data_IF_342585413508
#
_entry.id   IF_342585413508
#
_cell.length_a   1.000
_cell.length_b   1.000
_cell.length_c   1.000
_cell.angle_alpha   90.00
_cell.angle_beta   90.00
_cell.angle_gamma   90.00
#
_symmetry.space_group_name_H-M   'P 1'
#
loop_
_entity.id
_entity.type
_entity.pdbx_description
1 polymer ?
#
# COMPACT_ATOMS: atom_id res chain seq x y z
N UNK A 1 -15.71 -21.13 21.47
CA UNK A 1 -16.37 -19.98 21.40
C UNK A 1 -16.27 -18.85 20.53
N UNK A 2 -17.34 -18.17 19.94
CA UNK A 2 -16.56 -16.80 19.39
C UNK A 2 -16.89 -15.46 20.31
N UNK A 3 -15.91 -15.09 20.31
CA UNK A 3 -15.97 -13.96 20.90
C UNK A 3 -16.85 -12.65 20.21
N UNK A 4 -17.68 -11.95 21.02
CA UNK A 4 -18.80 -10.39 20.09
C UNK A 4 -18.04 -9.65 20.29
N UNK A 5 -16.92 -9.41 19.28
CA UNK A 5 -16.40 -8.37 19.15
C UNK A 5 -17.17 -7.14 18.27
N UNK A 6 -17.98 -7.81 17.50
CA UNK A 6 -18.60 -7.46 16.18
C UNK A 6 -19.80 -5.96 16.44
N UNK A 7 -19.98 -5.81 17.51
CA UNK A 7 -20.59 -4.20 17.54
C UNK A 7 -20.22 -3.06 18.43
N UNK A 8 -19.07 -2.45 18.08
CA UNK A 8 -18.96 -1.54 18.48
C UNK A 8 -18.56 -0.94 16.79
N UNK A 9 -19.60 0.15 16.58
CA UNK A 9 -19.46 1.12 15.15
C UNK A 9 -17.90 1.11 14.98
N UNK A 10 -17.42 0.70 13.46
CA UNK A 10 -16.39 0.38 13.33
C UNK A 10 -15.85 1.65 13.00
N UNK A 11 -14.60 1.91 13.67
CA UNK A 11 -13.70 3.23 13.64
C UNK A 11 -14.19 3.71 11.78
N UNK A 12 -14.05 5.15 12.01
CA UNK A 12 -14.03 5.88 10.32
C UNK A 12 -13.22 5.75 9.91
N UNK A 13 -12.38 4.54 9.43
CA UNK A 13 -10.78 4.72 9.21
C UNK A 13 -10.24 5.53 8.38
N UNK A 14 -11.08 6.13 7.18
CA UNK A 14 -10.80 6.91 6.23
C UNK A 14 -11.26 8.21 6.61
N UNK A 15 -11.31 9.24 7.64
CA UNK A 15 -12.36 10.09 7.49
C UNK A 15 -10.75 10.79 7.60
N UNK A 16 -11.00 12.69 7.36
CA UNK A 16 -10.68 13.29 6.37
C UNK A 16 -9.17 13.71 7.84
N UNK A 17 -9.75 13.50 9.32
CA UNK A 17 -8.86 13.58 10.35
C UNK A 17 -7.64 12.56 10.28
N UNK A 18 -8.04 11.31 9.88
CA UNK A 18 -6.72 10.59 9.48
C UNK A 18 -6.05 10.81 8.52
N UNK A 19 -6.47 11.24 7.48
CA UNK A 19 -5.71 11.26 6.37
C UNK A 19 -4.87 12.83 6.71
N UNK A 20 -5.25 13.50 7.79
CA UNK A 20 -4.17 14.90 8.06
C UNK A 20 -3.42 14.55 8.58
N UNK A 21 -3.70 13.50 10.17
CA UNK A 21 -2.90 12.94 10.85
C UNK A 21 -1.17 12.35 10.39
N UNK A 22 -2.75 11.06 9.03
CA UNK A 22 -0.72 10.80 8.19
C UNK A 22 0.07 11.42 7.25
N UNK A 23 -0.35 12.42 6.62
CA UNK A 23 0.07 13.33 6.52
C UNK A 23 0.94 14.20 6.73
N UNK A 24 0.28 14.97 7.99
CA UNK A 24 1.47 15.60 9.15
C UNK A 24 2.51 14.91 9.81
N UNK A 25 2.22 13.23 9.66
CA UNK A 25 3.30 12.63 9.98
C UNK A 25 4.76 12.45 8.95
N UNK A 26 4.13 12.19 7.74
CA UNK A 26 4.90 12.59 7.05
C UNK A 26 5.88 13.53 6.64
N UNK A 27 5.16 14.87 6.77
CA UNK A 27 5.78 16.06 6.52
C UNK A 27 6.84 16.49 7.89
N UNK A 28 6.86 16.10 8.77
CA UNK A 28 7.22 16.24 10.17
C UNK A 28 8.43 16.07 10.33
N UNK A 29 7.80 14.36 9.50
CA UNK A 29 9.63 13.71 9.84
C UNK A 29 10.23 13.35 8.39
N UNK A 30 10.38 14.41 7.54
CA UNK A 30 10.76 14.33 6.53
C UNK A 30 12.26 14.34 6.35
N UNK A 31 13.03 15.37 6.98
CA UNK A 31 14.04 15.36 7.21
C UNK A 31 14.63 13.88 8.06
N UNK A 32 14.02 13.60 8.70
CA UNK A 32 14.31 12.18 9.50
C UNK A 32 14.24 10.40 8.51
N UNK A 33 13.51 11.20 7.84
CA UNK A 33 13.62 10.06 6.86
C UNK A 33 14.54 9.97 6.18
N UNK A 34 14.84 11.53 5.38
CA UNK A 34 16.21 11.62 4.86
C UNK A 34 17.45 11.24 5.45
N UNK A 35 18.01 11.35 6.65
CA UNK A 35 18.43 11.09 7.67
C UNK A 35 18.97 9.48 7.39
N UNK A 36 17.77 9.18 8.17
CA UNK A 36 17.98 7.19 8.12
C UNK A 36 18.00 6.56 6.98
N UNK A 37 17.70 7.36 5.49
CA UNK A 37 17.96 6.90 4.77
C UNK A 37 19.41 6.83 3.72
N UNK A 38 20.09 7.97 4.54
CA UNK A 38 21.40 8.24 4.04
C UNK A 38 21.95 7.49 4.80
N UNK A 39 21.93 7.23 6.03
CA UNK A 39 22.92 6.45 6.94
C UNK A 39 22.42 4.78 6.77
N UNK A 40 22.16 4.39 5.90
CA UNK A 40 21.55 2.84 5.74
C UNK A 40 22.08 3.06 4.27
N UNK A 41 22.44 3.67 3.42
CA UNK A 41 23.38 4.10 2.38
C UNK A 41 24.57 4.03 2.69
N UNK A 42 25.02 4.34 3.89
CA UNK A 42 26.63 5.09 4.61
C UNK A 42 26.63 3.38 4.72
N UNK A 43 25.95 2.96 5.74
CA UNK A 43 25.97 1.60 6.54
C UNK A 43 26.18 0.68 5.68
N UNK A 44 25.68 0.57 4.39
CA UNK A 44 25.76 -1.07 3.67
C UNK A 44 25.57 -0.06 1.65
N UNK A 45 26.71 0.44 1.62
CA UNK A 45 26.99 0.81 0.60
C UNK A 45 27.28 0.18 -0.83
N UNK A 46 27.45 -0.89 -0.67
CA UNK A 46 27.19 -2.38 -1.53
C UNK A 46 26.02 -2.54 -2.20
N UNK A 47 24.59 -2.70 -0.99
CA UNK A 47 23.46 -3.27 -1.49
C UNK A 47 22.81 -1.79 -2.09
N UNK A 48 23.06 -0.35 -1.55
CA UNK A 48 22.79 0.87 -2.20
C UNK A 48 23.42 1.14 -3.65
N UNK A 49 24.40 0.42 -3.78
CA UNK A 49 24.95 0.61 -5.26
C UNK A 49 23.99 -0.61 -5.91
N UNK A 50 23.79 -2.00 -5.01
CA UNK A 50 23.25 -2.51 -6.54
C UNK A 50 21.93 -2.66 -6.33
N UNK A 51 21.00 -1.89 -5.51
CA UNK A 51 19.79 -1.54 -5.72
C UNK A 51 19.68 -0.62 -6.65
N UNK A 52 20.95 0.64 -6.81
CA UNK A 52 20.82 1.67 -7.84
C UNK A 52 20.70 0.81 -9.06
N UNK A 53 21.67 0.21 -9.51
CA UNK A 53 22.04 -0.70 -10.81
C UNK A 53 20.99 -1.33 -11.14
N UNK A 54 19.89 -1.74 -10.48
CA UNK A 54 18.82 -2.98 -10.33
C UNK A 54 17.97 -1.42 -11.08
N UNK A 55 17.99 -0.64 -10.54
CA UNK A 55 16.90 0.67 -10.78
C UNK A 55 17.48 1.09 -12.06
N UNK A 56 18.72 0.99 -12.70
CA UNK A 56 18.92 2.04 -13.66
C UNK A 56 18.67 0.92 -14.83
N UNK A 57 19.17 -0.51 -15.24
CA UNK A 57 18.64 -1.12 -15.56
C UNK A 57 17.03 -1.39 -16.15
N UNK A 58 16.50 -1.18 -14.92
CA UNK A 58 14.97 -1.53 -14.62
C UNK A 58 14.58 -0.03 -15.42
N UNK A 59 15.13 0.93 -15.08
CA UNK A 59 14.60 2.07 -15.93
C UNK A 59 14.75 2.34 -18.07
N UNK A 60 16.43 2.03 -17.96
CA UNK A 60 15.99 1.70 -19.45
C UNK A 60 15.65 0.82 -19.87
N UNK A 61 15.08 -0.43 -19.51
CA UNK A 61 14.23 -1.21 -20.03
C UNK A 61 12.98 -0.96 -20.04
N UNK A 62 12.53 -0.17 -19.15
CA UNK A 62 11.04 0.09 -18.78
C UNK A 62 10.77 2.00 -20.15
N UNK A 63 11.49 2.57 -20.19
CA UNK A 63 11.45 3.52 -20.79
C UNK A 63 11.35 3.03 -22.43
N UNK A 64 12.17 2.08 -22.18
CA UNK A 64 12.10 1.35 -23.95
C UNK A 64 10.75 1.37 -23.97
N UNK A 65 9.59 0.48 -23.46
CA UNK A 65 8.66 -0.58 -23.49
C UNK A 65 7.77 0.82 -23.67
N UNK A 66 7.79 2.09 -22.31
CA UNK A 66 7.12 4.03 -22.45
C UNK A 66 6.84 4.14 -24.02
N UNK A 67 8.55 4.18 -24.47
CA UNK A 67 8.72 4.89 -25.69
C UNK A 67 8.08 3.75 -27.19
N UNK A 68 8.31 2.72 -26.92
CA UNK A 68 6.83 1.80 -27.91
C UNK A 68 5.60 2.17 -27.39
N UNK A 69 4.95 1.94 -26.37
CA UNK A 69 3.72 2.50 -26.02
C UNK A 69 3.17 3.68 -25.83
N UNK A 70 3.55 4.75 -26.37
CA UNK A 70 3.30 5.91 -26.06
C UNK A 70 2.49 6.33 -27.25
N UNK A 71 2.25 5.65 -28.61
CA UNK A 71 0.99 5.76 -29.48
C UNK A 71 -0.22 5.33 -28.76
N UNK A 72 -0.20 4.29 -28.10
CA UNK A 72 -1.11 3.65 -26.91
C UNK A 72 -1.65 4.80 -26.19
N UNK A 73 -2.76 5.53 -25.98
CA UNK A 73 -2.54 6.55 -24.76
C UNK A 73 -2.77 6.08 -23.37
N UNK A 74 -3.46 4.47 -23.35
CA UNK A 74 -4.14 3.65 -22.51
C UNK A 74 -3.12 2.62 -21.93
N UNK A 75 -2.07 2.13 -22.92
CA UNK A 75 -1.59 0.82 -22.80
C UNK A 75 -0.34 1.64 -21.65
N UNK A 76 -0.06 3.13 -21.89
CA UNK A 76 0.78 3.60 -21.01
C UNK A 76 0.61 3.23 -19.42
N UNK A 77 -1.02 3.44 -19.38
CA UNK A 77 -1.72 2.93 -17.93
C UNK A 77 -1.32 1.22 -16.76
N UNK A 78 -1.38 0.48 -18.20
CA UNK A 78 -1.02 -0.69 -18.10
C UNK A 78 0.69 -1.35 -17.66
N UNK A 79 1.32 -0.46 -18.34
CA UNK A 79 2.69 -0.72 -18.73
C UNK A 79 2.99 0.17 -16.99
N UNK A 80 2.37 1.05 -16.22
CA UNK A 80 2.52 1.55 -15.01
C UNK A 80 2.31 0.39 -14.02
N UNK A 81 0.96 -0.02 -14.31
CA UNK A 81 0.71 -0.87 -13.34
C UNK A 81 1.37 -2.12 -13.68
N UNK A 82 2.06 -2.68 -14.25
CA UNK A 82 3.13 -4.29 -14.71
C UNK A 82 4.49 -3.56 -14.19
N UNK A 83 5.20 -2.11 -14.06
CA UNK A 83 6.10 -1.97 -13.82
C UNK A 83 5.84 -1.93 -12.25
N UNK A 84 4.26 -1.02 -11.54
CA UNK A 84 4.61 -1.06 -9.93
C UNK A 84 4.66 -2.69 -9.56
N UNK A 85 4.09 -3.65 -10.29
CA UNK A 85 3.74 -4.83 -10.00
C UNK A 85 4.70 -5.73 -9.88
N UNK A 86 5.96 -5.50 -10.90
CA UNK A 86 7.04 -6.05 -10.74
C UNK A 86 8.03 -5.84 -10.34
N UNK A 87 8.27 -4.32 -10.12
CA UNK A 87 8.97 -3.78 -8.87
C UNK A 87 9.43 -4.44 -7.69
N UNK A 88 7.53 -4.67 -7.47
CA UNK A 88 7.48 -5.25 -5.76
C UNK A 88 7.69 -6.49 -5.94
N UNK A 89 7.32 -7.22 -7.16
CA UNK A 89 7.71 -8.81 -7.03
C UNK A 89 9.12 -9.16 -6.74
N UNK A 90 9.55 -8.10 -7.45
CA UNK A 90 11.29 -8.63 -7.79
C UNK A 90 11.98 -8.12 -6.20
N UNK A 91 11.50 -7.34 -5.67
CA UNK A 91 12.07 -6.92 -4.15
C UNK A 91 11.70 -7.80 -2.96
N UNK A 92 10.38 -8.68 -3.67
CA UNK A 92 10.18 -9.51 -2.41
C UNK A 92 10.37 -10.95 -2.76
N UNK A 93 10.46 -11.25 -3.72
CA UNK A 93 11.19 -12.27 -4.44
C UNK A 93 12.83 -12.59 -3.71
N UNK A 94 13.45 -11.59 -4.74
CA UNK A 94 14.84 -12.15 -4.29
C UNK A 94 15.65 -11.11 -3.14
N UNK A 95 15.07 -10.00 -2.43
CA UNK A 95 15.72 -9.64 -1.19
C UNK A 95 14.67 -9.18 -0.04
N UNK A 96 14.34 -10.47 0.27
CA UNK A 96 13.09 -9.96 0.95
C UNK A 96 13.39 -10.37 2.45
N UNK A 97 14.48 -10.66 2.85
CA UNK A 97 15.60 -11.14 3.90
C UNK A 97 16.26 -9.29 4.23
N UNK A 98 17.01 -8.71 3.34
CA UNK A 98 16.95 -7.27 3.54
C UNK A 98 15.60 -6.31 3.71
N UNK A 99 14.76 -6.54 3.13
CA UNK A 99 13.78 -5.81 3.04
C UNK A 99 13.29 -5.66 4.59
N UNK A 100 12.75 -7.21 4.82
CA UNK A 100 12.59 -7.39 6.29
C UNK A 100 13.41 -6.92 7.61
N UNK A 101 14.40 -7.02 7.59
CA UNK A 101 15.47 -6.65 8.41
C UNK A 101 15.29 -4.94 8.31
N UNK A 102 15.48 -4.23 7.11
CA UNK A 102 15.19 -2.80 7.32
C UNK A 102 14.14 -2.12 7.71
N UNK A 103 12.97 -3.11 7.25
CA UNK A 103 11.53 -2.72 8.02
C UNK A 103 11.76 -2.93 9.38
N UNK A 104 12.08 -3.66 10.16
CA UNK A 104 12.32 -4.36 11.64
C UNK A 104 13.15 -3.62 12.30
N UNK A 105 14.40 -3.51 11.76
CA UNK A 105 15.52 -2.06 12.07
C UNK A 105 14.99 -0.72 12.71
N UNK A 106 14.39 0.10 11.69
CA UNK A 106 13.60 1.15 11.36
C UNK A 106 12.39 1.40 12.20
N UNK A 107 11.12 0.10 12.69
CA UNK A 107 10.42 -0.15 13.47
C UNK A 107 10.37 0.04 14.98
N UNK A 108 11.55 -1.05 15.25
CA UNK A 108 12.12 -1.03 16.56
C UNK A 108 13.19 -0.01 17.33
N UNK A 109 13.88 0.73 16.28
CA UNK A 109 14.22 2.24 16.52
C UNK A 109 13.03 3.73 17.41
N UNK A 110 12.48 3.23 16.18
CA UNK A 110 10.95 4.49 15.91
C UNK A 110 10.38 3.91 17.44
N UNK A 111 10.00 2.69 18.11
CA UNK A 111 9.28 2.26 18.89
C UNK A 111 10.15 2.55 20.15
N UNK A 112 11.45 2.22 20.17
CA UNK A 112 12.36 2.86 21.34
C UNK A 112 12.39 4.48 21.65
N UNK A 113 12.14 5.02 20.49
CA UNK A 113 12.21 6.73 20.66
C UNK A 113 11.31 7.12 21.18
N UNK A 114 10.15 6.55 21.28
CA UNK A 114 8.75 6.73 22.02
C UNK A 114 9.03 6.50 23.32
N UNK A 115 9.28 5.15 23.79
CA UNK A 115 9.64 4.79 25.29
C UNK A 115 10.36 5.37 25.86
N UNK A 116 11.69 6.20 25.25
CA UNK A 116 12.26 6.57 25.99
C UNK A 116 12.13 8.13 26.44
N UNK A 117 10.76 8.64 25.99
CA UNK A 117 9.88 9.31 26.51
C UNK A 117 9.34 9.45 27.74
N UNK A 118 8.65 8.46 27.59
CA UNK A 118 8.06 7.74 28.56
C UNK A 118 8.52 6.92 30.02
N UNK A 119 9.62 6.65 29.69
CA UNK A 119 10.23 5.41 31.06
C UNK A 119 11.61 5.59 30.80
N UNK A 120 12.45 6.06 31.47
CA UNK A 120 13.64 5.57 32.00
C UNK A 120 14.02 4.20 33.00
N UNK A 121 14.35 3.62 32.82
CA UNK A 121 14.16 1.95 33.42
C UNK A 121 13.69 0.75 33.36
N UNK A 122 14.36 0.53 31.64
CA UNK A 122 14.12 -0.81 31.61
C UNK A 122 15.09 -1.74 30.44
N UNK A 123 15.77 -2.41 30.75
CA UNK A 123 16.84 -2.87 29.61
C UNK A 123 16.23 -3.43 28.39
N UNK A 124 15.91 -2.78 27.14
CA UNK A 124 15.11 -3.23 25.80
C UNK A 124 16.03 -5.04 25.61
N UNK A 125 15.26 -6.13 25.36
CA UNK A 125 16.00 -7.42 25.14
C UNK A 125 16.24 -7.35 23.58
N UNK A 126 16.88 -7.28 23.45
CA UNK A 126 18.13 -7.78 21.80
C UNK A 126 16.95 -8.53 21.18
N UNK A 127 16.44 -8.40 20.05
CA UNK A 127 15.35 -9.58 19.33
C UNK A 127 16.23 -10.31 18.99
N UNK A 128 16.25 -11.67 19.37
CA UNK A 128 16.49 -12.48 19.18
C UNK A 128 16.09 -13.09 17.65
N UNK A 129 17.78 -13.35 16.73
CA UNK A 129 17.53 -13.50 15.52
C UNK A 129 17.45 -15.26 15.40
N UNK A 130 16.13 -15.64 15.89
CA UNK A 130 15.57 -16.80 15.53
C UNK A 130 15.29 -16.76 13.94
N UNK A 131 16.27 -17.83 13.28
CA UNK A 131 15.94 -17.89 11.81
C UNK A 131 14.72 -18.71 11.54
N UNK A 132 13.98 -17.55 11.35
CA UNK A 132 12.57 -17.98 11.21
C UNK A 132 12.54 -18.43 9.92
N UNK A 133 11.84 -19.66 9.81
CA UNK A 133 11.69 -20.63 7.69
C UNK A 133 10.83 -19.30 7.73
N UNK A 134 11.53 -18.23 6.70
CA UNK A 134 10.44 -17.34 5.91
C UNK A 134 9.36 -18.28 5.31
N UNK A 135 8.22 -18.16 5.60
CA UNK A 135 7.10 -18.58 5.50
C UNK A 135 6.92 -18.28 3.95
N UNK A 136 7.53 -19.01 2.97
CA UNK A 136 7.20 -18.70 1.61
C UNK A 136 5.84 -17.65 1.43
N UNK A 137 6.03 -16.74 1.43
CA UNK A 137 5.18 -15.32 1.27
C UNK A 137 4.09 -15.41 0.31
N UNK A 138 3.44 -16.34 0.41
CA UNK A 138 2.29 -16.67 -0.71
C UNK A 138 1.67 -15.04 -0.83
N UNK A 139 2.29 -14.26 -2.05
CA UNK A 139 1.94 -13.29 -2.34
C UNK A 139 0.89 -13.17 -2.32
N UNK A 140 -0.23 -12.03 -1.61
CA UNK A 140 -1.90 -12.37 -1.12
C UNK A 140 -2.39 -12.69 -2.57
N UNK A 141 -2.97 -13.80 -2.61
CA UNK A 141 -3.73 -14.03 -3.45
C UNK A 141 -3.42 -13.53 -4.85
N UNK A 142 -2.99 -14.22 -6.18
CA UNK A 142 -2.68 -13.74 -7.40
C UNK A 142 -3.63 -13.57 -8.25
N UNK A 143 -5.04 -13.76 -7.73
CA UNK A 143 -6.27 -13.49 -8.07
C UNK A 143 -6.75 -11.79 -8.35
N UNK A 144 -6.52 -11.17 -7.03
CA UNK A 144 -6.96 -9.72 -7.58
C UNK A 144 -6.34 -8.89 -8.33
N UNK A 145 -4.82 -9.40 -8.59
CA UNK A 145 -4.62 -8.70 -9.39
C UNK A 145 -4.64 -9.02 -11.31
N UNK A 146 -4.77 -10.46 -11.34
CA UNK A 146 -5.48 -10.88 -12.62
C UNK A 146 -6.91 -10.30 -12.72
N UNK A 147 -7.87 -10.14 -11.70
CA UNK A 147 -9.29 -9.37 -12.39
C UNK A 147 -8.73 -8.09 -12.59
N UNK A 148 -8.12 -7.20 -11.57
CA UNK A 148 -8.01 -5.90 -11.87
C UNK A 148 -7.19 -5.40 -13.06
N UNK A 149 -6.05 -6.56 -13.64
CA UNK A 149 -5.52 -6.15 -14.99
C UNK A 149 -6.49 -6.26 -15.85
N UNK A 150 -7.17 -7.01 -16.00
CA UNK A 150 -7.88 -7.98 -16.93
C UNK A 150 -8.91 -7.12 -17.05
N UNK A 151 -9.83 -6.56 -16.05
CA UNK A 151 -11.01 -5.11 -15.74
C UNK A 151 -10.05 -4.01 -16.72
N UNK A 152 -8.72 -3.66 -16.19
CA UNK A 152 -7.78 -3.17 -17.16
C UNK A 152 -7.99 -2.99 -18.62
N UNK A 153 -7.52 -4.38 -19.16
CA UNK A 153 -7.39 -4.40 -20.04
C UNK A 153 -8.98 -4.68 -21.22
N UNK A 154 -10.03 -4.88 -20.58
CA UNK A 154 -11.73 -4.69 -21.01
C UNK A 154 -12.07 -3.18 -20.95
N UNK A 155 -11.16 -2.17 -19.93
CA UNK A 155 -11.49 -0.85 -20.13
C UNK A 155 -10.37 -0.44 -21.70
N UNK A 156 -9.32 -0.34 -21.44
CA UNK A 156 -8.38 -0.77 -22.72
C UNK A 156 -9.02 -1.14 -24.17
N UNK A 157 -9.57 -2.08 -24.08
CA UNK A 157 -10.34 -2.28 -25.49
C UNK A 157 -11.18 -1.75 -25.64
N UNK A 158 -11.98 -1.16 -24.72
CA UNK A 158 -13.43 -0.46 -24.71
C UNK A 158 -12.70 0.71 -25.26
N UNK A 159 -12.04 1.55 -25.17
CA UNK A 159 -11.43 3.12 -25.29
C UNK A 159 -11.29 2.42 -26.78
N UNK A 160 -10.46 1.83 -27.17
CA UNK A 160 -9.67 1.59 -28.32
C UNK A 160 -10.85 1.59 -29.40
N UNK A 161 -12.15 0.70 -28.83
CA UNK A 161 -13.13 0.80 -30.35
C UNK A 161 -14.50 1.87 -30.05
N UNK A 162 -13.61 2.72 -29.28
CA UNK A 162 -14.40 4.66 -29.00
C UNK A 162 -13.73 5.46 -30.18
N UNK A 163 -11.99 5.07 -30.58
CA UNK A 163 -11.79 5.72 -30.95
C UNK A 163 -11.57 5.62 -32.53
N UNK A 164 -11.57 4.40 -33.03
CA UNK A 164 -11.69 4.09 -34.80
C UNK A 164 -13.29 4.08 -34.94
N UNK A 165 -14.51 3.81 -34.58
CA UNK A 165 -15.81 3.62 -35.07
C UNK A 165 -15.77 2.11 -36.37
N UNK A 166 -14.84 1.47 -36.23
CA UNK A 166 -15.16 0.22 -37.04
C UNK A 166 -15.98 -1.53 -37.00
N UNK A 167 -16.21 -0.89 -35.69
CA UNK A 167 -16.93 -2.51 -35.09
C UNK A 167 -18.34 -2.52 -35.41
N UNK A 168 -18.97 -1.67 -35.72
CA UNK A 168 -20.41 -1.61 -36.54
C UNK A 168 -21.32 -1.91 -35.13
N UNK A 169 -21.13 -1.74 -33.83
CA UNK A 169 -21.59 -1.69 -32.53
C UNK A 169 -22.66 -0.11 -32.88
N UNK A 170 -23.88 -0.79 -32.58
CA UNK A 170 -24.67 0.67 -31.98
C UNK A 170 -24.05 1.24 -30.76
N UNK A 171 -23.69 2.84 -31.16
CA UNK A 171 -23.47 3.38 -29.98
C UNK A 171 -23.78 3.43 -28.91
N UNK A 172 -25.05 3.30 -28.24
CA UNK A 172 -26.17 3.12 -27.60
C UNK A 172 -25.48 2.25 -26.36
N UNK A 173 -25.04 0.74 -27.05
CA UNK A 173 -24.81 -0.38 -26.49
C UNK A 173 -23.34 -0.19 -25.88
N UNK A 174 -22.59 0.47 -26.80
CA UNK A 174 -20.75 0.50 -26.34
C UNK A 174 -20.96 1.60 -24.82
N UNK A 175 -21.89 2.90 -24.85
CA UNK A 175 -22.45 3.78 -23.74
C UNK A 175 -22.50 2.76 -22.92
N UNK A 176 -23.95 1.89 -22.83
CA UNK A 176 -23.86 1.10 -21.34
C UNK A 176 -22.63 -0.05 -20.65
N UNK A 177 -22.10 -0.48 -21.60
CA UNK A 177 -21.15 -1.62 -21.64
C UNK A 177 -19.89 -1.01 -20.59
N UNK A 178 -19.52 0.15 -21.42
CA UNK A 178 -18.69 1.29 -20.46
C UNK A 178 -19.16 1.67 -19.20
N UNK A 179 -20.23 2.41 -19.18
CA UNK A 179 -20.53 2.75 -17.94
C UNK A 179 -20.56 1.41 -16.64
N UNK A 180 -20.92 0.35 -17.35
CA UNK A 180 -21.33 -1.01 -16.42
C UNK A 180 -19.43 -1.38 -16.08
N UNK A 181 -19.03 -1.47 -16.94
CA UNK A 181 -17.46 -1.86 -16.18
C UNK A 181 -16.65 -0.51 -15.83
N UNK A 182 -16.77 0.57 -15.71
CA UNK A 182 -16.39 1.43 -15.23
C UNK A 182 -16.82 1.56 -13.78
N UNK A 183 -18.71 1.45 -13.63
CA UNK A 183 -19.00 1.12 -12.12
C UNK A 183 -18.83 0.09 -11.24
N UNK A 184 -18.52 -1.16 -11.94
CA UNK A 184 -18.07 -2.48 -11.43
C UNK A 184 -16.22 -2.15 -11.13
N UNK A 185 -15.23 -1.75 -11.58
CA UNK A 185 -14.44 -1.48 -11.44
C UNK A 185 -13.72 -0.31 -9.92
N UNK A 186 -14.46 1.03 -10.27
CA UNK A 186 -14.73 2.12 -8.76
C UNK A 186 -15.45 0.92 -7.46
N UNK A 187 -16.66 0.21 -7.95
CA UNK A 187 -16.95 -0.38 -7.02
C UNK A 187 -16.46 -1.18 -6.10
N UNK A 188 -15.29 -2.15 -6.94
CA UNK A 188 -14.05 -3.17 -6.38
C UNK A 188 -13.36 -2.57 -5.70
N UNK A 189 -13.17 -1.15 -5.22
CA UNK A 189 -11.89 -0.18 -5.13
C UNK A 189 -12.72 0.20 -4.01
N UNK A 190 -13.99 1.02 -3.82
CA UNK A 190 -14.80 2.08 -2.94
C UNK A 190 -15.40 0.89 -2.15
N UNK A 191 -15.56 -0.42 -2.46
CA UNK A 191 -16.46 -1.41 -1.00
C UNK A 191 -15.46 -1.71 -0.30
N UNK A 192 -14.38 -1.20 -0.40
CA UNK A 192 -13.01 -1.71 0.92
C UNK A 192 -13.68 -0.98 1.55
N UNK A 193 -14.21 0.77 1.45
CA UNK A 193 -14.09 2.03 2.42
C UNK A 193 -15.28 2.14 2.56
N UNK A 194 -15.67 2.07 1.83
CA UNK A 194 -18.02 2.28 1.78
C UNK A 194 -18.14 1.63 1.95
N UNK A 195 -19.91 1.79 2.90
CA UNK A 195 -20.86 0.28 2.75
C UNK A 195 -21.53 0.01 1.16
N UNK A 196 -22.32 -0.85 1.08
CA UNK A 196 -22.37 -1.44 -0.46
C UNK A 196 -23.25 -0.22 -1.55
N UNK A 197 -24.34 0.55 -1.04
CA UNK A 197 -24.81 1.52 -1.17
C UNK A 197 -24.28 2.53 -1.75
N UNK A 198 -23.78 3.44 -0.94
CA UNK A 198 -22.58 4.44 -0.56
C UNK A 198 -21.61 3.98 -1.60
N UNK A 199 -20.92 3.07 -1.48
CA UNK A 199 -19.90 2.64 -1.83
C UNK A 199 -20.18 2.52 -3.97
N UNK A 200 -21.48 1.83 -4.15
CA UNK A 200 -22.15 1.63 -5.86
C UNK A 200 -22.71 3.14 -5.96
N UNK A 201 -23.38 4.29 -5.08
CA UNK A 201 -23.50 5.68 -5.68
C UNK A 201 -22.75 6.76 -6.14
N UNK A 202 -21.59 6.13 -5.53
CA UNK A 202 -20.11 6.75 -5.20
C UNK A 202 -19.44 6.22 -7.17
N UNK A 203 -19.63 5.40 -7.53
CA UNK A 203 -19.21 4.15 -8.53
C UNK A 203 -19.54 4.73 -9.47
N UNK A 204 -21.43 4.75 -9.70
CA UNK A 204 -22.08 5.41 -10.71
C UNK A 204 -21.70 6.56 -11.03
N UNK A 205 -21.82 7.61 -10.23
CA UNK A 205 -21.52 8.90 -10.06
C UNK A 205 -19.72 9.33 -11.15
N UNK A 206 -18.74 8.28 -10.76
CA UNK A 206 -17.86 8.64 -11.21
C UNK A 206 -17.84 8.38 -12.38
N UNK A 207 -18.62 7.27 -13.05
CA UNK A 207 -17.98 6.67 -14.00
C UNK A 207 -19.21 7.00 -15.03
N UNK A 208 -19.93 8.30 -14.93
CA UNK A 208 -21.18 9.07 -15.45
C UNK A 208 -20.09 10.23 -15.44
N UNK A 209 -19.59 11.14 -14.63
CA UNK A 209 -18.92 12.17 -14.70
C UNK A 209 -17.67 12.87 -15.12
N UNK A 210 -16.44 11.10 -14.88
CA UNK A 210 -15.18 11.56 -15.54
C UNK A 210 -15.17 11.12 -16.65
N UNK A 211 -14.33 11.24 -17.11
CA UNK A 211 -14.15 11.03 -18.58
C UNK A 211 -13.12 9.64 -18.43
N UNK A 212 -13.42 8.41 -19.47
CA UNK A 212 -13.12 7.28 -19.47
C UNK A 212 -11.47 7.36 -19.08
N UNK A 213 -10.82 8.12 -19.67
CA UNK A 213 -9.15 8.86 -19.86
C UNK A 213 -9.14 8.83 -18.14
N UNK A 214 -9.70 9.97 -17.86
CA UNK A 214 -9.26 10.38 -16.19
C UNK A 214 -9.62 8.99 -15.01
N UNK A 215 -10.98 8.47 -15.38
CA UNK A 215 -11.42 7.67 -14.60
C UNK A 215 -10.70 6.14 -14.68
N UNK A 216 -9.92 5.68 -15.75
CA UNK A 216 -8.44 4.33 -15.77
C UNK A 216 -7.10 5.39 -15.21
N UNK A 217 -7.21 6.30 -15.10
CA UNK A 217 -5.91 6.93 -14.97
C UNK A 217 -5.79 7.11 -13.43
N UNK A 218 -7.39 7.49 -12.67
CA UNK A 218 -7.29 7.49 -11.40
C UNK A 218 -7.35 5.75 -10.60
N UNK A 219 -8.37 5.09 -11.44
CA UNK A 219 -8.12 3.53 -11.05
C UNK A 219 -7.21 3.12 -11.11
N UNK A 220 -5.79 3.26 -11.89
CA UNK A 220 -4.78 2.61 -11.86
C UNK A 220 -4.01 2.80 -10.87
N UNK A 221 -3.77 4.23 -10.13
CA UNK A 221 -2.84 4.92 -9.48
C UNK A 221 -3.68 4.55 -8.23
N UNK A 222 -5.10 4.07 -7.97
CA UNK A 222 -5.48 3.69 -6.37
C UNK A 222 -4.96 2.30 -6.09
N UNK A 223 -5.27 1.92 -7.42
CA UNK A 223 -4.98 0.40 -7.55
C UNK A 223 -3.28 0.31 -6.63
N UNK A 224 -2.24 1.40 -7.52
CA UNK A 224 -0.66 1.12 -7.83
C UNK A 224 -0.45 1.48 -5.70
N UNK A 225 -1.14 2.68 -5.56
CA UNK A 225 -1.06 2.97 -4.04
C UNK A 225 -1.70 1.60 -2.84
N UNK A 226 -2.84 1.11 -3.37
CA UNK A 226 -2.82 -0.18 -2.79
C UNK A 226 -2.20 -1.10 -2.69
N UNK A 227 -1.69 -1.70 -3.77
CA UNK A 227 -0.64 -2.62 -4.18
C UNK A 227 0.62 -2.10 -3.06
N UNK A 228 1.16 -1.20 -3.21
CA UNK A 228 2.28 -0.29 -2.68
C UNK A 228 1.70 -0.72 -1.15
N UNK A 229 1.08 -0.47 -0.60
CA UNK A 229 0.98 -0.45 1.08
C UNK A 229 1.10 -1.99 1.26
N UNK A 230 0.33 -2.65 0.68
CA UNK A 230 0.17 -3.78 0.82
C UNK A 230 1.45 -4.80 1.07
N UNK A 231 2.43 -4.38 -0.41
CA UNK A 231 3.88 -4.92 -0.01
C UNK A 231 4.62 -4.15 1.11
N UNK A 232 4.48 -3.29 1.40
CA UNK A 232 5.24 -2.31 2.43
C UNK A 232 4.71 -2.86 3.88
N UNK A 233 3.23 -3.24 4.18
CA UNK A 233 3.09 -4.09 5.20
C UNK A 233 3.68 -5.70 5.30
N UNK A 234 3.75 -5.92 4.13
CA UNK A 234 4.24 -7.54 4.51
C UNK A 234 5.22 -8.15 5.48
N UNK A 235 6.42 -7.19 5.62
CA UNK A 235 7.15 -7.78 6.90
C UNK A 235 7.00 -7.73 8.86
N UNK A 236 5.69 -6.81 8.52
CA UNK A 236 4.29 -6.68 9.40
C UNK A 236 3.38 -7.86 9.98
N UNK A 237 2.59 -8.02 9.24
CA UNK A 237 2.02 -8.66 8.76
C UNK A 237 1.61 -10.25 8.84
N UNK A 238 3.52 -10.78 8.17
CA UNK A 238 4.38 -11.82 8.25
C UNK A 238 4.39 -12.45 10.30
N UNK A 239 4.61 -11.53 10.67
CA UNK A 239 5.06 -11.61 12.34
C UNK A 239 3.09 -11.41 13.03
N UNK A 240 2.74 -10.58 12.51
CA UNK A 240 1.52 -10.12 13.30
C UNK A 240 0.25 -11.52 13.18
N UNK A 241 0.81 -12.08 11.82
CA UNK A 241 -0.43 -13.59 11.78
C UNK A 241 -1.68 -13.18 11.99
N UNK A 242 -2.45 -11.98 11.53
CA UNK A 242 -4.07 -12.06 11.32
C UNK A 242 -4.54 -12.58 10.20
N UNK A 243 -5.82 -13.42 10.80
CA UNK A 243 -6.58 -13.45 9.52
C UNK A 243 -6.87 -13.14 8.94
N UNK A 244 -7.85 -13.26 7.45
CA UNK A 244 -7.83 -12.45 6.52
C UNK A 244 -9.11 -11.47 6.29
N UNK A 245 -9.85 -11.89 7.61
CA UNK A 245 -11.14 -10.59 8.01
C UNK A 245 -10.13 -9.70 9.25
N UNK A 246 -9.47 -10.44 10.09
CA UNK A 246 -8.68 -9.50 10.95
C UNK A 246 -7.98 -8.12 10.03
N UNK A 247 -7.12 -8.94 9.26
CA UNK A 247 -6.40 -7.87 8.51
C UNK A 247 -7.50 -6.70 7.76
N UNK A 248 -8.21 -7.17 6.54
CA UNK A 248 -9.15 -5.98 6.06
C UNK A 248 -9.94 -5.75 7.28
N UNK A 249 -10.06 -5.96 8.81
CA UNK A 249 -10.67 -4.88 9.92
C UNK A 249 -9.60 -3.95 10.04
N UNK A 250 -8.45 -4.51 10.32
CA UNK A 250 -7.22 -3.45 10.78
C UNK A 250 -6.57 -3.03 9.51
N UNK A 251 -6.47 -2.74 8.07
CA UNK A 251 -6.27 -2.20 7.38
C UNK A 251 -7.41 -1.01 6.67
N UNK A 252 -8.56 -1.23 7.32
CA UNK A 252 -9.46 -0.35 7.17
C UNK A 252 -9.29 0.67 8.19
N UNK A 253 -9.06 0.08 9.65
CA UNK A 253 -9.21 1.14 10.64
C UNK A 253 -8.17 2.30 10.35
N UNK A 254 -7.11 1.73 10.05
CA UNK A 254 -6.07 2.65 9.58
C UNK A 254 -5.45 3.25 8.10
N UNK A 255 -7.12 2.75 7.28
CA UNK A 255 -6.51 3.14 5.80
C UNK A 255 -5.92 4.65 5.42
N UNK A 256 -6.99 5.80 6.00
CA UNK A 256 -7.06 7.31 5.71
C UNK A 256 -5.57 7.68 6.06
N UNK A 257 -5.01 7.09 7.65
CA UNK A 257 -3.92 7.63 7.87
C UNK A 257 -2.49 6.83 7.02
N UNK A 258 -2.80 6.03 6.63
CA UNK A 258 -1.73 5.29 5.77
C UNK A 258 -1.71 6.27 4.78
N UNK A 259 -3.07 6.23 3.69
CA UNK A 259 -3.08 7.18 2.58
C UNK A 259 -2.82 8.33 2.58
N UNK A 260 -3.07 9.07 4.07
CA UNK A 260 -2.43 10.30 3.55
C UNK A 260 -1.09 10.20 3.84
N UNK A 261 -0.17 9.21 4.59
CA UNK A 261 1.00 9.51 4.91
C UNK A 261 1.83 8.98 3.61
N UNK A 262 1.40 8.42 2.48
CA UNK A 262 1.79 7.86 1.21
C UNK A 262 1.62 9.19 0.24
N UNK A 263 0.71 9.88 0.40
CA UNK A 263 0.46 11.00 -0.36
C UNK A 263 1.37 12.09 -0.75
N UNK A 264 2.31 12.82 0.34
CA UNK A 264 3.45 13.09 -0.28
C UNK A 264 4.61 12.37 -1.24
N UNK A 265 4.93 10.95 -0.86
CA UNK A 265 5.18 10.18 -1.76
C UNK A 265 4.93 10.08 -3.08
N UNK A 266 3.34 9.91 -3.68
CA UNK A 266 2.85 9.47 -3.99
C UNK A 266 2.80 10.88 -4.99
N UNK A 267 2.83 12.30 -4.72
CA UNK A 267 3.20 13.37 -5.33
C UNK A 267 4.59 13.77 -5.66
N UNK A 268 5.28 13.17 -5.47
CA UNK A 268 6.62 12.93 -5.57
C UNK A 268 6.97 12.11 -6.87
N UNK A 269 6.70 11.47 -6.26
CA UNK A 269 6.24 10.33 -7.90
C UNK A 269 5.90 10.59 -9.26
N UNK A 270 4.42 11.52 -9.07
CA UNK A 270 3.76 12.48 -10.10
C UNK A 270 4.85 13.35 -10.51
N UNK A 271 5.14 14.40 -9.61
CA UNK A 271 5.80 15.48 -9.85
C UNK A 271 7.86 15.25 -10.69
N UNK A 272 7.88 13.76 -10.53
CA UNK A 272 9.56 13.41 -11.15
C UNK A 272 9.49 12.78 -12.56
N UNK A 273 8.34 13.22 -13.09
CA UNK A 273 8.11 12.52 -14.42
C UNK A 273 8.21 10.79 -14.60
N UNK A 274 9.17 10.33 -13.51
CA UNK A 274 9.46 9.19 -13.06
C UNK A 274 8.33 8.25 -12.70
N UNK A 275 6.88 8.26 -13.76
CA UNK A 275 6.23 7.65 -13.74
C UNK A 275 6.11 5.88 -13.56
N UNK A 276 7.15 5.55 -13.61
CA UNK A 276 8.11 4.33 -13.25
C UNK A 276 8.90 4.49 -11.72
N UNK A 277 8.01 3.54 -10.88
CA UNK A 277 8.17 3.10 -9.90
C UNK A 277 9.54 2.17 -9.75
N UNK A 278 10.86 2.02 -9.18
CA UNK A 278 11.70 1.14 -9.23
C UNK A 278 11.39 0.18 -8.27
N UNK A 279 12.53 -0.71 -8.19
CA UNK A 279 12.61 -1.67 -6.93
C UNK A 279 13.69 -0.87 -6.16
N UNK A 280 14.31 -0.10 -6.49
CA UNK A 280 15.19 0.73 -4.93
C UNK A 280 14.16 2.01 -4.48
N UNK A 281 13.27 2.74 -5.52
CA UNK A 281 12.35 3.00 -4.48
C UNK A 281 11.67 2.62 -3.19
N UNK A 282 10.93 1.29 -3.84
CA UNK A 282 10.02 0.65 -3.26
C UNK A 282 10.89 0.06 -1.87
N UNK A 283 12.42 0.18 -1.57
CA UNK A 283 13.06 -0.61 -1.13
C UNK A 283 13.40 0.56 0.26
N UNK A 284 13.81 1.95 -0.62
CA UNK A 284 13.93 2.64 0.37
C UNK A 284 12.64 3.74 0.89
N UNK A 285 11.55 3.08 0.43
CA UNK A 285 9.54 3.69 1.22
C UNK A 285 9.71 2.26 2.52
N UNK A 286 10.27 1.45 2.66
CA UNK A 286 10.40 0.62 3.78
C UNK A 286 10.59 1.48 4.75
N UNK A 287 11.97 2.15 4.78
CA UNK A 287 12.29 3.03 6.15
C UNK A 287 11.29 3.91 6.99
N UNK A 288 10.45 5.02 5.94
CA UNK A 288 9.77 5.79 6.32
C UNK A 288 8.49 5.62 6.89
N UNK A 289 8.16 3.73 5.88
CA UNK A 289 6.91 3.32 6.10
C UNK A 289 7.05 2.40 7.55
N UNK A 290 7.82 1.63 7.62
CA UNK A 290 8.32 1.19 9.50
C UNK A 290 8.05 2.12 10.37
N UNK A 291 8.79 3.34 10.26
CA UNK A 291 8.51 4.53 11.25
C UNK A 291 6.80 4.76 11.14
N UNK A 292 5.76 4.88 10.17
CA UNK A 292 4.78 5.40 10.21
C UNK A 292 4.23 3.97 11.13
N UNK A 293 4.33 2.71 11.07
CA UNK A 293 3.78 1.56 11.41
C UNK A 293 3.83 1.86 13.10
N UNK A 294 5.62 1.82 13.59
CA UNK A 294 5.42 2.03 15.00
C UNK A 294 4.76 3.38 15.54
N UNK A 295 4.57 4.51 14.81
CA UNK A 295 3.69 5.26 15.43
C UNK A 295 1.55 4.56 15.49
N UNK A 296 1.42 3.58 14.36
CA UNK A 296 -0.01 3.23 14.35
C UNK A 296 -0.33 2.17 15.00
N UNK A 297 0.41 1.02 15.24
CA UNK A 297 0.90 0.01 15.92
C UNK A 297 1.78 -0.74 16.82
N UNK A 298 1.18 -1.57 17.61
CA UNK A 298 2.09 -2.22 18.62
C UNK A 298 2.85 -3.05 18.17
N UNK A 299 4.08 -3.15 18.38
CA UNK A 299 5.16 -4.22 18.09
C UNK A 299 4.15 -5.85 18.79
N UNK A 300 4.41 -6.85 17.88
CA UNK A 300 4.28 -8.42 18.10
C UNK A 300 4.94 -8.64 19.29
N UNK A 301 4.21 -9.32 20.36
CA UNK A 301 4.79 -9.44 21.58
C UNK A 301 5.65 -11.00 21.56
N UNK A 302 6.52 -11.04 22.05
CA UNK A 302 8.02 -12.28 22.18
C UNK A 302 7.60 -13.87 22.43
N UNK A 303 6.10 -13.61 23.24
CA UNK A 303 5.72 -14.60 24.01
C UNK A 303 4.07 -14.77 23.58
N UNK A 304 4.08 -14.22 23.11
CA UNK A 304 2.55 -14.49 21.98
C UNK A 304 2.44 -15.57 21.37
N UNK A 305 2.45 -16.79 21.27
CA UNK A 305 2.20 -18.27 20.28
C UNK A 305 1.18 -17.68 19.83
N UNK A 306 0.73 -18.28 18.69
CA UNK A 306 -0.51 -18.07 17.59
C UNK A 306 -1.41 -19.30 18.56
N UNK A 307 -2.34 -18.59 18.30
CA UNK A 307 -3.68 -19.61 19.50
C UNK A 307 -3.45 -19.38 20.96
N UNK A 308 -2.78 -18.31 21.42
CA UNK A 308 -2.66 -18.17 22.83
C UNK A 308 -3.70 -16.84 23.21
N UNK A 309 -4.50 -17.27 24.38
CA UNK A 309 -5.04 -15.95 24.90
C UNK A 309 -4.30 -14.90 24.82
N UNK A 310 -3.33 -14.52 25.11
CA UNK A 310 -2.35 -13.31 24.66
C UNK A 310 -2.38 -12.94 23.53
N UNK A 311 -2.18 -14.04 22.24
CA UNK A 311 -1.93 -13.74 21.54
C UNK A 311 -3.05 -12.97 20.28
N UNK A 312 -4.49 -13.36 20.85
CA UNK A 312 -5.90 -13.42 20.76
C UNK A 312 -6.29 -11.39 21.21
N UNK A 313 -5.68 -11.33 22.73
CA UNK A 313 -5.93 -10.23 23.44
C UNK A 313 -5.28 -9.04 22.60
N UNK A 314 -3.86 -9.24 22.26
CA UNK A 314 -2.95 -8.16 21.28
C UNK A 314 -3.84 -8.10 19.87
N UNK A 315 -3.96 -9.13 19.20
CA UNK A 315 -4.93 -9.17 17.48
C UNK A 315 -5.94 -8.20 18.28
N UNK A 316 -7.11 -8.27 19.36
CA UNK A 316 -8.27 -8.02 19.76
C UNK A 316 -7.97 -6.03 19.51
N UNK A 317 -7.11 -5.52 20.22
CA UNK A 317 -6.62 -4.43 20.32
C UNK A 317 -6.02 -3.73 19.34
N UNK A 318 -4.89 -4.43 18.07
CA UNK A 318 -4.21 -3.72 16.84
C UNK A 318 -5.35 -3.71 16.36
N UNK A 319 -6.61 -4.80 16.33
CA UNK A 319 -7.97 -4.52 15.31
C UNK A 319 -8.70 -3.48 15.56
N UNK A 320 -9.16 -3.13 17.28
CA UNK A 320 -10.14 -2.11 17.43
C UNK A 320 -9.37 -0.70 17.69
N UNK A 321 -8.00 -0.55 17.42
CA UNK A 321 -7.59 0.84 17.19
C UNK A 321 -7.73 1.80 18.10
N UNK A 322 -8.64 1.63 19.69
CA UNK A 322 -8.68 2.64 20.52
C UNK A 322 -7.93 3.55 20.69
N UNK A 323 -6.38 3.51 20.79
CA UNK A 323 -5.71 4.60 21.48
C UNK A 323 -4.92 5.61 20.73
N UNK A 324 -5.33 5.89 19.60
CA UNK A 324 -4.40 6.86 18.81
C UNK A 324 -4.93 8.20 18.49
N UNK A 325 -6.96 8.59 18.60
CA UNK A 325 -7.19 9.71 17.76
C UNK A 325 -8.14 10.38 19.43
N UNK A 326 -7.84 10.08 20.33
CA UNK A 326 -7.98 10.68 21.70
C UNK A 326 -6.92 11.11 22.00
N UNK A 327 -5.61 12.02 21.61
CA UNK A 327 -6.27 13.43 22.20
C UNK A 327 -5.10 13.88 22.74
N UNK A 328 -4.89 15.40 22.42
CA UNK A 328 -3.60 16.18 22.72
C UNK A 328 -1.89 16.21 22.61
N UNK A 329 -1.19 14.81 22.28
CA UNK A 329 -0.06 14.82 22.21
C UNK A 329 0.59 15.31 20.39
N UNK A 330 -0.32 16.12 20.05
CA UNK A 330 0.06 17.22 18.56
C UNK A 330 -0.40 18.29 18.44
N UNK A 331 0.22 18.56 19.56
CA UNK A 331 0.49 20.50 19.66
C UNK A 331 1.70 20.79 19.48
#
# INVERSE_FOLDING_TARGET
MASPIFLSKAHPGYSVQAFRTGFKIAVANALNFATIITDQCRLYPKKALGWALVSLFWRIAVVSIDKMTKPLFLFKYVVYALNSWLSCYILLRFNYSSFDHAFWSTFHRATSENASFEKSGSASPEPSKSKRPAMSAKLPSESIAWHTMILMVMALLMADVEKDSTTGIAVSQFGRAKLSVLTALWYTLLATAFDSVTALAISAALSTFVSLPTSIAFIAQICYVTWLTKVLLVPYMQLARFSPTEYSVWLRARGGVICGFLAPFYVLLLSSNSVLVSPAFVYVLVYPFAYLLAKIAEPVPVNALLGTKAHSTWCARQVLWRNVVSGDDFC
#
